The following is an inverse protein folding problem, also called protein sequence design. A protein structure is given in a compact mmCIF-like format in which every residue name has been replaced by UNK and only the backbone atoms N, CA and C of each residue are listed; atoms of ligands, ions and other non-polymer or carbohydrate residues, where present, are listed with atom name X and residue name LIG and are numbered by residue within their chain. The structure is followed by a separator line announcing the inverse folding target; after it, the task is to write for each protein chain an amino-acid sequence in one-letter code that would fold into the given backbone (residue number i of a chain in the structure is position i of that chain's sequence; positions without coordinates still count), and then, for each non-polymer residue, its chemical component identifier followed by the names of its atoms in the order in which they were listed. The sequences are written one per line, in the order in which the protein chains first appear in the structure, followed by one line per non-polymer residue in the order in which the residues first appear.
data_IF_518442630216
#
_entry.id   IF_518442630216
#
_cell.length_a   1.000
_cell.length_b   1.000
_cell.length_c   1.000
_cell.angle_alpha   90.00
_cell.angle_beta   90.00
_cell.angle_gamma   90.00
#
_symmetry.space_group_name_H-M   'P 1'
#
loop_
_entity.id
_entity.type
_entity.pdbx_description
1 polymer ?
#
# COMPACT_ATOMS: atom_id res chain seq x y z
N UNK A 1 -26.80 -6.72 -21.25
CA UNK A 1 -26.73 -6.80 -19.44
C UNK A 1 -24.72 -6.41 -19.48
N UNK A 2 -24.77 -5.74 -19.25
CA UNK A 2 -22.90 -4.62 -19.04
C UNK A 2 -22.34 -5.18 -17.93
N UNK A 3 -21.32 -5.73 -17.97
CA UNK A 3 -20.54 -5.83 -17.31
C UNK A 3 -19.70 -4.45 -16.02
N UNK A 4 -20.38 -4.18 -15.29
CA UNK A 4 -19.90 -2.87 -14.69
C UNK A 4 -19.50 -3.28 -13.48
N UNK A 5 -19.46 -4.25 -12.92
CA UNK A 5 -18.19 -4.37 -11.55
C UNK A 5 -16.71 -4.47 -11.69
N UNK A 6 -16.33 -3.63 -12.52
CA UNK A 6 -14.94 -4.11 -12.90
C UNK A 6 -13.99 -2.15 -12.98
N UNK A 7 -14.70 -1.42 -13.19
CA UNK A 7 -14.20 -0.02 -12.53
C UNK A 7 -13.81 0.37 -11.59
N UNK A 8 -13.82 -0.19 -10.06
CA UNK A 8 -13.77 0.53 -8.80
C UNK A 8 -12.12 -0.31 -8.78
N UNK A 9 -11.68 -1.37 -9.17
CA UNK A 9 -10.22 -1.61 -9.36
C UNK A 9 -9.67 -1.94 -10.40
N UNK A 10 -9.05 -0.68 -10.87
CA UNK A 10 -8.56 -0.52 -12.25
C UNK A 10 -7.52 -1.33 -11.59
N UNK A 11 -7.07 -2.34 -12.72
CA UNK A 11 -5.94 -3.57 -12.34
C UNK A 11 -4.84 -3.20 -12.66
N UNK A 12 -4.02 -2.16 -13.46
CA UNK A 12 -3.31 -1.31 -13.32
C UNK A 12 -3.15 -0.78 -11.94
N UNK A 13 -3.93 -0.18 -11.15
CA UNK A 13 -3.82 0.33 -9.70
C UNK A 13 -3.23 -0.81 -8.82
N UNK A 14 -3.93 -2.04 -8.67
CA UNK A 14 -3.74 -3.37 -8.26
C UNK A 14 -2.10 -3.76 -8.42
N UNK A 15 -2.01 -4.28 -9.73
CA UNK A 15 -0.59 -4.42 -9.88
C UNK A 15 0.71 -3.30 -9.86
N UNK A 16 0.28 -2.31 -9.52
CA UNK A 16 1.25 -1.25 -9.28
C UNK A 16 1.34 -1.50 -7.51
N UNK A 17 0.47 -1.49 -6.92
CA UNK A 17 0.19 -1.48 -5.29
C UNK A 17 0.47 -2.68 -4.59
N UNK A 18 0.50 -4.38 -5.48
CA UNK A 18 1.44 -5.44 -5.19
C UNK A 18 2.77 -5.41 -4.97
N UNK A 19 2.85 -4.31 -6.01
CA UNK A 19 4.61 -4.21 -6.36
C UNK A 19 5.49 -3.16 -5.59
N UNK A 20 4.37 -2.10 -5.36
CA UNK A 20 4.59 -0.97 -3.99
C UNK A 20 4.85 -2.02 -2.72
N UNK A 21 4.13 -3.05 -2.39
CA UNK A 21 4.07 -3.49 -1.22
C UNK A 21 4.86 -4.47 -0.78
N UNK A 22 5.50 -4.85 -1.91
CA UNK A 22 7.12 -5.65 -1.68
C UNK A 22 8.48 -4.53 -1.83
N UNK A 23 7.87 -3.18 -2.33
CA UNK A 23 9.08 -2.25 -2.30
C UNK A 23 9.17 -1.26 -0.68
N UNK A 24 7.81 -1.52 -0.28
CA UNK A 24 7.53 -1.10 1.28
C UNK A 24 7.69 -1.47 2.00
N UNK A 25 8.23 -2.86 1.93
CA UNK A 25 8.97 -3.73 2.98
C UNK A 25 10.40 -3.82 3.50
N UNK A 26 11.04 -1.97 3.00
CA UNK A 26 12.02 -1.77 2.68
C UNK A 26 12.09 -1.01 4.72
N UNK A 27 12.89 -1.67 5.41
CA UNK A 27 12.72 -0.94 7.08
C UNK A 27 13.06 0.11 7.02
N UNK A 28 13.93 1.03 6.03
CA UNK A 28 14.06 2.42 6.30
C UNK A 28 13.14 3.26 5.78
N UNK A 29 12.11 3.03 5.13
CA UNK A 29 10.89 3.43 4.82
C UNK A 29 9.30 3.09 5.98
N UNK A 30 9.68 2.07 6.81
CA UNK A 30 8.56 1.28 7.43
C UNK A 30 9.39 2.63 9.39
N UNK A 31 9.87 3.13 9.20
CA UNK A 31 10.22 3.44 10.55
C UNK A 31 9.24 4.91 10.88
N UNK A 32 8.86 5.42 9.51
CA UNK A 32 7.91 6.11 9.92
C UNK A 32 6.29 6.04 10.08
N UNK A 33 6.14 5.18 10.16
CA UNK A 33 5.15 4.37 10.53
C UNK A 33 5.20 3.17 11.67
N UNK A 34 5.17 3.57 13.54
CA UNK A 34 5.69 2.79 14.49
C UNK A 34 5.28 1.60 14.42
N UNK A 35 4.05 1.26 14.18
CA UNK A 35 2.89 0.01 14.49
C UNK A 35 3.38 -0.88 13.72
N UNK A 36 3.65 -0.34 12.09
CA UNK A 36 4.04 -1.09 11.11
C UNK A 36 5.65 -1.91 11.16
N UNK A 37 6.51 -1.19 11.38
CA UNK A 37 7.71 -1.46 11.74
C UNK A 37 8.11 -2.16 13.11
N UNK A 38 7.34 -2.13 14.34
CA UNK A 38 6.85 -2.91 14.93
C UNK A 38 6.16 -4.56 14.64
N UNK A 39 5.82 -4.59 13.68
CA UNK A 39 5.11 -6.10 13.12
C UNK A 39 6.45 -6.88 12.46
N UNK A 40 6.97 -5.44 11.45
CA UNK A 40 7.80 -6.14 10.90
C UNK A 40 9.09 -6.60 11.31
N UNK A 41 9.64 -6.14 12.82
CA UNK A 41 10.61 -6.38 13.28
C UNK A 41 9.94 -7.93 14.46
N UNK A 42 8.72 -8.19 14.54
CA UNK A 42 8.19 -9.18 15.22
C UNK A 42 7.96 -10.49 13.90
N UNK A 43 8.26 -10.09 12.74
CA UNK A 43 8.13 -10.83 11.37
C UNK A 43 9.45 -11.50 11.28
N UNK A 44 10.42 -10.43 11.25
CA UNK A 44 12.08 -10.53 11.42
C UNK A 44 12.23 -11.69 12.14
N UNK A 45 12.28 -11.79 13.54
CA UNK A 45 12.09 -12.65 14.35
C UNK A 45 12.10 -13.92 14.15
N UNK A 46 10.48 -13.70 14.02
CA UNK A 46 9.85 -14.93 13.52
C UNK A 46 10.42 -15.95 12.52
N UNK A 47 11.31 -15.21 11.41
CA UNK A 47 11.71 -15.80 10.13
C UNK A 47 13.16 -16.42 10.95
N UNK A 48 13.70 -15.66 12.06
CA UNK A 48 14.83 -16.93 12.46
C UNK A 48 14.72 -17.20 13.45
N UNK A 49 13.49 -17.57 14.14
CA UNK A 49 12.96 -18.57 14.74
C UNK A 49 12.55 -19.95 13.84
N UNK A 50 11.71 -19.74 12.79
CA UNK A 50 11.55 -20.42 11.94
C UNK A 50 12.35 -21.15 10.87
N UNK A 51 13.63 -20.54 11.26
CA UNK A 51 14.95 -21.14 10.57
C UNK A 51 15.34 -21.66 11.11
N UNK A 52 15.71 -21.33 12.55
CA UNK A 52 16.86 -22.62 13.47
C UNK A 52 15.79 -23.74 14.04
N UNK A 53 14.35 -23.57 13.21
CA UNK A 53 13.74 -24.98 13.67
C UNK A 53 13.60 -25.66 12.90
N UNK A 54 14.41 -25.63 11.97
CA UNK A 54 15.09 -26.73 11.11
C UNK A 54 16.09 -27.88 11.53
N UNK A 55 17.24 -26.98 12.50
CA UNK A 55 17.92 -27.71 13.23
C UNK A 55 17.83 -28.27 14.82
N UNK A 56 16.50 -27.26 15.32
CA UNK A 56 16.32 -27.61 16.63
C UNK A 56 14.77 -27.24 16.82
N UNK A 57 14.50 -28.19 17.33
CA UNK A 57 12.53 -28.77 17.69
C UNK A 57 12.61 -28.17 19.02
N UNK A 58 13.64 -27.15 20.18
CA UNK A 58 13.04 -26.49 20.93
C UNK A 58 11.99 -25.63 21.26
N UNK A 59 11.71 -25.03 20.28
CA UNK A 59 10.91 -23.69 20.73
C UNK A 59 9.79 -23.87 19.72
N UNK A 60 9.36 -25.40 19.10
CA UNK A 60 8.27 -25.57 19.29
C UNK A 60 8.60 -26.47 17.45
N UNK A 61 7.37 -26.76 17.08
CA UNK A 61 7.33 -27.84 15.66
C UNK A 61 7.31 -26.68 14.51
N UNK A 62 8.81 -27.11 13.46
CA UNK A 62 8.85 -26.26 12.37
C UNK A 62 7.68 -25.66 11.56
N UNK A 63 6.58 -26.59 11.65
CA UNK A 63 5.71 -26.57 11.02
C UNK A 63 4.59 -25.41 12.03
N UNK A 64 4.79 -25.48 12.82
CA UNK A 64 3.71 -24.37 13.61
C UNK A 64 4.51 -22.82 13.43
N UNK A 65 6.32 -22.42 13.89
CA UNK A 65 6.38 -21.63 13.63
C UNK A 65 6.57 -20.96 12.23
N UNK A 66 6.27 -21.60 11.12
CA UNK A 66 6.02 -21.46 9.62
C UNK A 66 4.67 -21.30 9.52
N UNK A 67 3.79 -21.62 10.08
CA UNK A 67 2.36 -21.12 9.94
C UNK A 67 2.52 -19.83 10.58
N UNK A 68 3.13 -19.42 11.61
CA UNK A 68 2.88 -18.06 12.59
C UNK A 68 3.45 -17.31 11.47
N UNK A 69 4.71 -17.53 11.25
CA UNK A 69 5.80 -16.60 10.04
C UNK A 69 5.30 -16.01 9.02
N UNK A 70 4.16 -17.34 7.90
CA UNK A 70 3.06 -16.84 6.90
C UNK A 70 2.17 -15.69 7.36
N UNK A 71 1.46 -16.53 8.42
CA UNK A 71 0.82 -15.19 8.90
C UNK A 71 1.06 -13.76 9.07
N UNK A 72 2.41 -13.59 9.87
CA UNK A 72 2.97 -12.50 10.29
C UNK A 72 3.16 -12.02 8.98
N UNK A 73 3.83 -12.56 7.77
CA UNK A 73 4.48 -11.88 6.80
C UNK A 73 2.93 -11.06 6.05
N UNK A 74 1.94 -12.36 5.60
CA UNK A 74 1.03 -11.82 4.55
C UNK A 74 -0.12 -10.49 5.17
N UNK A 75 0.02 -10.56 6.82
CA UNK A 75 -0.27 -9.27 7.53
C UNK A 75 0.03 -7.81 7.21
N UNK A 76 1.53 -7.98 6.89
CA UNK A 76 2.44 -7.03 6.50
C UNK A 76 2.47 -6.68 4.76
N UNK A 77 2.23 -7.36 4.59
CA UNK A 77 2.08 -7.55 2.78
C UNK A 77 0.67 -6.92 2.44
N UNK A 78 -0.31 -7.58 3.08
CA UNK A 78 -2.00 -6.70 3.34
C UNK A 78 -1.74 -5.46 3.74
N UNK A 79 -1.34 -5.03 4.72
CA UNK A 79 -1.06 -3.41 5.00
C UNK A 79 -0.54 -2.81 4.20
N UNK A 80 0.63 -2.96 4.09
CA UNK A 80 1.42 -2.26 2.48
C UNK A 80 1.04 -1.96 1.59
N UNK A 81 0.01 -3.37 1.09
CA UNK A 81 -0.81 -3.41 -0.06
C UNK A 81 -1.97 -2.05 -0.22
N UNK A 82 -2.59 -1.97 1.45
CA UNK A 82 -3.93 -0.79 1.60
C UNK A 82 -3.19 0.53 1.52
N UNK A 83 -2.00 0.47 2.08
CA UNK A 83 -1.42 1.56 2.03
C UNK A 83 -0.96 2.74 0.77
N UNK A 84 -0.60 1.44 -0.14
CA UNK A 84 -0.08 1.74 -1.10
C UNK A 84 -1.79 2.00 -2.48
N UNK A 85 -2.75 1.21 -2.05
CA UNK A 85 -3.74 1.81 -2.52
C UNK A 85 -4.33 2.96 -2.03
N UNK A 86 -4.25 3.27 -1.03
CA UNK A 86 -4.97 4.87 -0.40
C UNK A 86 -4.17 5.76 -0.83
N UNK A 87 -2.80 5.66 -1.20
CA UNK A 87 -2.17 6.58 -2.08
C UNK A 87 -2.37 6.91 -3.25
N UNK A 88 -2.08 5.67 -3.48
CA UNK A 88 -2.60 5.74 -5.25
C UNK A 88 -4.01 6.22 -5.75
N UNK A 89 -5.24 6.38 -4.87
CA UNK A 89 -6.24 6.80 -5.05
C UNK A 89 -6.36 8.15 -4.49
N UNK A 90 -5.77 8.59 -3.39
CA UNK A 90 -5.62 9.69 -3.34
C UNK A 90 -4.70 10.84 -4.51
N UNK A 91 -3.64 10.37 -4.62
CA UNK A 91 -2.50 10.84 -6.30
C UNK A 91 -4.01 10.77 -7.39
N UNK A 92 -4.70 9.74 -7.71
CA UNK A 92 -5.36 9.57 -9.08
C UNK A 92 -6.86 10.74 -8.55
N UNK A 93 -7.01 11.43 -7.57
CA UNK A 93 -8.33 12.22 -7.35
C UNK A 93 -7.69 13.86 -7.61
N UNK A 94 -6.56 13.58 -6.83
CA UNK A 94 -5.88 14.74 -7.02
C UNK A 94 -5.04 15.31 -8.67
N UNK A 95 -4.80 14.84 -9.40
CA UNK A 95 -4.44 14.56 -10.76
C UNK A 95 -5.39 15.20 -11.24
N UNK A 96 -6.86 14.30 -11.08
CA UNK A 96 -8.05 14.55 -11.64
C UNK A 96 -8.34 16.10 -11.71
N UNK A 97 -8.53 16.93 -10.51
CA UNK A 97 -8.71 17.98 -9.95
C UNK A 97 -7.87 19.10 -10.53
N UNK A 98 -6.42 19.00 -10.73
CA UNK A 98 -5.55 19.59 -11.12
C UNK A 98 -5.85 19.48 -12.24
N UNK A 99 -6.34 19.20 -13.04
CA UNK A 99 -6.57 18.86 -14.56
C UNK A 99 -7.60 19.75 -14.89
N UNK A 100 -8.98 19.47 -14.20
CA UNK A 100 -10.54 20.12 -14.30
C UNK A 100 -9.40 21.73 -14.03
N UNK A 101 -8.76 22.25 -12.97
CA UNK A 101 -8.34 23.25 -12.97
C UNK A 101 -7.81 24.13 -14.39
N UNK A 102 -6.52 23.00 -14.77
CA UNK A 102 -6.04 23.55 -16.00
C UNK A 102 -6.99 23.59 -17.15
N UNK A 103 -7.71 22.69 -17.67
CA UNK A 103 -9.14 22.87 -18.66
C UNK A 103 -10.37 23.81 -18.28
N UNK A 104 -10.44 24.20 -17.30
CA UNK A 104 -11.37 24.91 -16.77
C UNK A 104 -11.10 26.94 -17.10
N UNK A 105 -11.13 27.36 -18.70
CA UNK A 105 -10.91 28.54 -18.74
C UNK A 105 -11.94 29.23 -17.86
N UNK A 106 -11.49 30.78 -17.62
CA UNK A 106 -12.13 31.64 -16.89
C UNK A 106 -12.34 32.94 -17.61
N UNK A 107 -13.22 33.71 -17.87
CA UNK A 107 -13.10 34.92 -18.03
C UNK A 107 -13.12 35.92 -16.86
N UNK A 108 -12.16 36.88 -16.79
CA UNK A 108 -12.36 38.29 -15.68
C UNK A 108 -13.37 39.26 -16.01
N UNK A 109 -13.83 39.59 -15.21
CA UNK A 109 -14.92 40.55 -15.09
C UNK A 109 -13.92 41.88 -14.60
N UNK A 110 -14.23 42.94 -15.06
CA UNK A 110 -13.65 44.40 -15.09
C UNK A 110 -14.83 45.05 -14.67
N UNK A 111 -14.44 45.87 -13.36
CA UNK A 111 -15.03 47.22 -12.93
C UNK A 111 -16.74 47.83 -13.96
N UNK A 112 -15.83 48.80 -14.72
CA UNK A 112 -16.71 48.76 -16.21
C UNK A 112 -17.59 47.75 -17.35
N UNK A 113 -17.72 46.28 -16.53
CA UNK A 113 -18.90 45.15 -17.13
C UNK A 113 -17.84 44.63 -18.26
N UNK A 114 -16.67 44.97 -18.62
CA UNK A 114 -15.92 44.13 -20.00
C UNK A 114 -14.99 42.82 -19.28
N UNK A 115 -14.83 42.14 -20.27
CA UNK A 115 -14.13 40.98 -19.68
C UNK A 115 -13.06 40.86 -20.19
N UNK A 116 -11.88 39.78 -19.57
CA UNK A 116 -10.54 39.62 -19.88
C UNK A 116 -10.41 38.44 -19.91
#
# INVERSE_FOLDING_TARGET
MEKTASKLLNSTLVSVAIKQSFIKLNPLVMIKNPVMFTVEIGTLIMAVVTAYSLTNSSEGSFGYNLSVFIVLFLTLLFANFAEAIAEARGKAQADSLRKTREETPALLLIEDGSTK
#
